data_IF_284547017933
#
_entry.id   IF_284547017933
#
_cell.length_a   1.000
_cell.length_b   1.000
_cell.length_c   1.000
_cell.angle_alpha   90.00
_cell.angle_beta   90.00
_cell.angle_gamma   90.00
#
_symmetry.space_group_name_H-M   'P 1'
#
loop_
_entity.id
_entity.type
_entity.pdbx_description
1 polymer ?
#
# COMPACT_ATOMS: atom_id res chain seq x y z
N UNK A 1 -8.20 5.38 -8.14
CA UNK A 1 -7.59 7.27 -8.02
C UNK A 1 -8.02 8.67 -7.72
N UNK A 2 -9.34 8.48 -7.69
CA UNK A 2 -10.47 9.59 -7.54
C UNK A 2 -10.88 9.32 -5.88
N UNK A 3 -10.63 8.31 -5.49
CA UNK A 3 -10.94 8.11 -3.80
C UNK A 3 -9.85 7.80 -3.47
N UNK A 4 -8.45 8.12 -3.79
CA UNK A 4 -7.31 7.98 -3.67
C UNK A 4 -7.06 9.66 -3.09
N UNK A 5 -7.28 10.34 -4.26
CA UNK A 5 -7.31 11.92 -4.59
C UNK A 5 -7.93 12.42 -3.58
N UNK A 6 -9.31 11.86 -3.25
CA UNK A 6 -9.92 12.73 -2.52
C UNK A 6 -9.88 12.70 -1.32
N UNK A 7 -9.51 11.29 -0.68
CA UNK A 7 -9.01 10.95 0.53
C UNK A 7 -7.71 11.47 0.94
N UNK A 8 -6.71 11.71 0.11
CA UNK A 8 -5.67 12.16 0.53
C UNK A 8 -6.06 13.94 0.25
N UNK A 9 -6.43 14.19 -0.41
CA UNK A 9 -6.45 15.79 -0.05
C UNK A 9 -7.66 16.11 1.26
N UNK A 10 -8.20 15.03 1.57
CA UNK A 10 -8.76 15.33 3.00
C UNK A 10 -7.48 15.61 3.55
N UNK A 11 -6.76 14.26 4.32
CA UNK A 11 -5.77 14.13 4.83
C UNK A 11 -4.82 15.22 4.93
N UNK A 12 -4.98 16.02 3.84
CA UNK A 12 -3.85 17.29 3.37
C UNK A 12 -4.38 18.11 3.83
N UNK A 13 -5.43 18.37 3.55
CA UNK A 13 -6.31 19.56 4.51
C UNK A 13 -6.74 19.93 6.33
N UNK A 14 -6.60 18.93 6.85
CA UNK A 14 -6.64 18.46 7.78
C UNK A 14 -5.03 18.91 9.09
N UNK A 15 -4.12 17.74 8.29
CA UNK A 15 -3.03 17.81 8.81
C UNK A 15 -1.58 19.44 8.61
N UNK A 16 -2.30 20.36 7.60
CA UNK A 16 -1.78 21.51 6.72
C UNK A 16 -0.27 20.75 5.80
N UNK A 17 -0.82 19.45 5.16
CA UNK A 17 0.43 19.02 4.62
C UNK A 17 0.46 19.67 2.91
N UNK A 18 0.91 20.35 2.31
CA UNK A 18 0.90 20.53 0.79
C UNK A 18 0.89 19.65 -0.31
N UNK A 19 -0.18 18.64 0.26
CA UNK A 19 -0.50 17.72 -0.83
C UNK A 19 0.35 16.29 -1.27
N UNK A 20 1.35 16.40 -0.09
CA UNK A 20 2.20 14.92 0.01
C UNK A 20 1.57 13.51 0.06
N UNK A 21 -0.23 13.44 1.19
CA UNK A 21 -0.89 12.39 0.81
C UNK A 21 -1.28 12.32 -0.46
N UNK A 22 -1.64 13.25 -0.79
CA UNK A 22 -2.65 13.13 -2.25
C UNK A 22 -1.69 12.59 -3.37
N UNK A 23 -0.54 13.17 -3.45
CA UNK A 23 0.52 12.77 -4.37
C UNK A 23 0.80 11.18 -4.03
N UNK A 24 1.38 11.07 -3.23
CA UNK A 24 1.56 9.56 -2.66
C UNK A 24 0.86 8.29 -2.65
N UNK A 25 -0.67 8.64 -2.25
CA UNK A 25 -1.80 8.12 -2.43
C UNK A 25 -2.29 7.66 -3.83
N UNK A 26 -2.37 8.68 -4.55
CA UNK A 26 -2.80 8.42 -6.04
C UNK A 26 -1.53 7.66 -7.24
N UNK A 27 -0.57 7.98 -6.87
CA UNK A 27 0.68 7.41 -7.24
C UNK A 27 1.05 5.40 -7.27
N UNK A 28 0.50 5.56 -5.58
CA UNK A 28 0.06 4.08 -5.58
C UNK A 28 -1.47 3.60 -6.05
N UNK A 29 -2.14 4.23 -6.08
CA UNK A 29 -3.52 3.67 -6.89
C UNK A 29 -3.26 4.17 -8.48
N UNK A 30 -2.41 4.18 -9.10
CA UNK A 30 -2.04 4.46 -10.38
C UNK A 30 -1.34 2.76 -10.76
N UNK A 31 -0.41 2.64 -9.41
CA UNK A 31 0.91 1.41 -9.92
C UNK A 31 0.15 0.07 -9.85
N UNK A 32 -1.09 0.11 -9.03
CA UNK A 32 -1.81 -0.91 -7.84
C UNK A 32 -2.19 -1.79 -9.01
N UNK A 33 -2.89 -1.60 -10.27
CA UNK A 33 -3.44 -1.92 -11.40
C UNK A 33 -2.20 -2.87 -12.46
N UNK A 34 -1.46 -2.02 -12.87
CA UNK A 34 -0.59 -3.09 -13.00
C UNK A 34 0.46 -3.85 -12.55
N UNK A 35 0.52 -3.79 -11.22
CA UNK A 35 1.02 -4.15 -10.34
C UNK A 35 0.85 -5.99 -10.39
N UNK A 36 -0.88 -5.56 -9.98
CA UNK A 36 -1.56 -7.10 -9.90
C UNK A 36 -1.64 -7.71 -11.36
N UNK A 37 -1.63 -7.14 -12.44
CA UNK A 37 -1.29 -8.07 -13.51
C UNK A 37 -0.02 -8.53 -13.67
N UNK A 38 1.02 -7.54 -13.27
CA UNK A 38 2.20 -8.54 -13.20
C UNK A 38 2.09 -9.93 -12.43
N UNK A 39 1.42 -9.96 -11.26
CA UNK A 39 1.40 -11.03 -10.01
C UNK A 39 -0.01 -12.04 -10.72
N UNK A 40 -0.54 -12.08 -11.35
CA UNK A 40 -1.56 -12.58 -11.92
C UNK A 40 -1.61 -13.80 -12.64
N UNK A 41 -1.56 -15.11 -11.98
CA UNK A 41 -1.08 -16.76 -13.02
C UNK A 41 -1.39 -16.45 -14.36
N UNK A 42 -0.99 -17.42 -14.63
CA UNK A 42 -1.53 -17.59 -16.67
C UNK A 42 -2.44 -18.16 -16.42
N UNK A 43 -3.22 -18.80 -15.25
CA UNK A 43 -4.67 -19.19 -15.24
C UNK A 43 -5.42 -18.10 -14.97
N UNK A 44 -5.48 -16.84 -14.52
CA UNK A 44 -5.91 -15.91 -13.50
C UNK A 44 -6.62 -16.14 -12.15
N UNK A 45 -7.19 -15.70 -11.40
CA UNK A 45 -7.93 -15.53 -10.46
C UNK A 45 -9.14 -16.50 -10.58
N UNK A 46 -9.36 -16.76 -9.86
CA UNK A 46 -10.85 -17.67 -9.33
C UNK A 46 -11.66 -16.33 -9.50
N UNK A 47 -13.05 -16.69 -10.05
CA UNK A 47 -13.81 -15.56 -9.86
C UNK A 47 -14.76 -15.39 -8.88
N UNK A 48 -14.78 -14.05 -8.29
CA UNK A 48 -15.39 -14.14 -6.95
C UNK A 48 -14.31 -14.65 -5.82
N UNK A 49 -13.44 -14.84 -5.70
CA UNK A 49 -12.52 -14.71 -4.90
C UNK A 49 -11.95 -13.46 -4.17
N UNK A 50 -12.26 -12.69 -3.32
CA UNK A 50 -12.16 -11.69 -3.06
C UNK A 50 -10.41 -11.54 -2.35
N UNK A 51 -9.62 -10.47 -3.01
CA UNK A 51 -8.09 -10.90 -2.65
C UNK A 51 -8.24 -10.28 -1.38
N UNK A 52 -7.37 -11.50 -0.83
CA UNK A 52 -7.25 -11.24 0.77
C UNK A 52 -6.25 -12.37 0.88
N UNK A 53 -5.10 -12.53 2.24
CA UNK A 53 -3.92 -13.22 2.60
C UNK A 53 -4.60 -14.64 3.18
N UNK A 54 -6.15 -14.37 3.32
CA UNK A 54 -6.50 -15.61 3.93
C UNK A 54 -7.21 -16.51 2.54
N UNK A 55 -7.24 -15.73 1.65
CA UNK A 55 -7.96 -16.29 0.56
C UNK A 55 -6.61 -16.78 -0.38
N UNK A 56 -5.38 -16.34 -0.76
CA UNK A 56 -4.38 -16.00 -1.24
C UNK A 56 -3.22 -16.96 -0.82
N UNK A 57 -2.43 -16.84 0.64
CA UNK A 57 -2.13 -17.27 1.10
C UNK A 57 -1.11 -15.72 1.29
N UNK A 58 0.03 -16.34 2.59
CA UNK A 58 0.65 -15.35 3.27
C UNK A 58 2.02 -14.96 1.77
N UNK A 59 1.86 -15.51 1.20
CA UNK A 59 3.06 -15.19 0.09
C UNK A 59 2.80 -14.20 -0.55
N UNK A 60 1.18 -14.62 -1.63
CA UNK A 60 1.00 -13.67 -1.95
C UNK A 60 0.70 -12.53 -1.83
N UNK A 61 0.13 -12.68 -0.33
CA UNK A 61 -0.11 -10.85 0.01
C UNK A 61 1.31 -10.32 -0.09
N UNK A 62 2.86 -10.98 0.45
CA UNK A 62 3.47 -9.69 0.48
C UNK A 62 4.04 -9.64 -0.47
N UNK A 63 4.00 -10.36 -1.23
CA UNK A 63 4.32 -9.84 -3.24
C UNK A 63 3.50 -8.76 -3.42
N UNK A 64 2.60 -8.84 -3.24
CA UNK A 64 1.11 -7.72 -3.70
C UNK A 64 1.70 -6.57 -2.81
N UNK A 65 1.60 -6.83 -0.93
CA UNK A 65 1.76 -5.28 -0.61
C UNK A 65 3.28 -4.75 -0.60
N UNK A 66 3.61 -5.40 -0.04
CA UNK A 66 5.03 -5.23 0.42
C UNK A 66 5.71 -4.06 -0.81
N UNK A 67 6.04 -4.35 -1.70
CA UNK A 67 6.01 -3.07 -2.58
C UNK A 67 5.46 -2.01 -2.93
N UNK A 68 4.03 -2.22 -3.03
CA UNK A 68 3.30 -1.13 -2.55
C UNK A 68 3.48 0.03 -1.16
N UNK A 69 3.62 -0.59 -0.26
CA UNK A 69 3.77 -0.13 1.21
C UNK A 69 5.35 0.53 0.95
N UNK A 70 6.14 0.04 0.36
CA UNK A 70 7.65 0.72 0.10
C UNK A 70 7.27 1.56 -0.71
N UNK A 71 6.70 1.83 -1.92
CA UNK A 71 6.62 2.77 -3.02
C UNK A 71 5.90 4.24 -2.44
N UNK A 72 4.66 3.59 -1.54
CA UNK A 72 4.00 4.49 -0.82
C UNK A 72 4.81 5.90 0.16
N UNK A 73 5.64 4.83 0.96
CA UNK A 73 6.56 5.34 2.22
C UNK A 73 8.21 6.14 1.37
N UNK A 74 8.39 5.72 0.03
CA UNK A 74 9.72 6.29 -0.48
C UNK A 74 8.86 7.28 -1.29
N UNK A 75 7.89 7.24 -1.55
CA UNK A 75 7.31 8.60 -2.57
C UNK A 75 6.91 9.55 -1.61
N UNK A 76 6.18 9.25 -0.49
CA UNK A 76 6.27 10.32 0.74
C UNK A 76 6.86 11.15 1.54
N UNK A 77 7.87 10.20 1.73
CA UNK A 77 9.15 10.65 2.86
C UNK A 77 10.37 11.12 1.87
N UNK A 78 10.49 10.88 0.77
CA UNK A 78 10.82 11.79 -0.63
C UNK A 78 10.64 12.83 -1.16
N UNK A 79 9.10 13.22 -0.67
CA UNK A 79 8.92 14.52 -1.19
C UNK A 79 8.66 15.58 -0.03
N UNK A 80 8.30 14.70 1.36
CA UNK A 80 8.89 15.17 2.76
C UNK A 80 10.07 16.19 2.66
N UNK A 81 10.97 15.23 2.65
CA UNK A 81 12.19 15.37 2.94
C UNK A 81 13.15 16.23 1.40
N UNK A 82 12.47 16.67 0.54
CA UNK A 82 13.29 17.01 -0.49
C UNK A 82 14.10 18.77 -0.16
N UNK A 83 15.33 18.18 -0.90
CA UNK A 83 16.39 19.43 -0.08
C UNK A 83 17.26 19.63 0.89
N UNK A 84 16.76 18.34 1.97
CA UNK A 84 17.09 18.25 3.19
C UNK A 84 18.51 16.97 2.59
N UNK A 85 20.16 17.56 2.82
CA UNK A 85 20.76 16.18 3.24
C UNK A 85 21.02 15.06 4.23
N UNK A 86 19.69 14.82 4.23
CA UNK A 86 19.46 13.74 5.24
C UNK A 86 19.22 11.79 4.81
N UNK A 87 19.98 12.02 4.03
CA UNK A 87 19.81 10.48 3.40
C UNK A 87 19.21 9.42 4.07
N UNK A 88 20.08 9.02 5.10
CA UNK A 88 20.13 7.71 5.79
C UNK A 88 19.32 7.97 6.74
N UNK A 89 18.54 9.32 7.89
CA UNK A 89 17.56 9.33 8.64
C UNK A 89 16.22 8.68 7.71
N UNK A 90 15.99 9.50 6.53
CA UNK A 90 15.05 8.76 5.60
C UNK A 90 14.39 7.66 5.36
N UNK A 91 16.27 6.77 4.85
CA UNK A 91 16.10 5.87 4.78
C UNK A 91 15.63 4.26 5.86
N UNK A 92 15.94 4.93 7.02
CA UNK A 92 15.74 4.32 8.04
C UNK A 92 13.96 4.69 8.52
N UNK A 93 13.22 5.56 8.52
CA UNK A 93 12.06 5.86 8.70
C UNK A 93 11.26 5.43 6.96
N UNK A 94 11.34 5.25 5.72
CA UNK A 94 10.97 4.30 5.11
C UNK A 94 10.98 3.26 5.46
N UNK A 95 11.90 2.31 5.88
CA UNK A 95 11.92 0.84 6.61
C UNK A 95 10.90 0.46 7.55
N UNK A 96 11.17 1.24 8.86
CA UNK A 96 10.05 1.23 9.69
C UNK A 96 9.05 1.68 9.59
N UNK A 97 8.49 2.76 8.85
CA UNK A 97 7.24 3.02 8.71
C UNK A 97 6.60 1.88 7.77
N UNK A 98 7.15 0.99 6.83
CA UNK A 98 6.40 -0.10 5.69
C UNK A 98 6.25 -1.64 6.70
N UNK A 99 7.61 -1.76 7.17
CA UNK A 99 7.61 -2.52 8.43
C UNK A 99 5.99 -2.43 9.36
N UNK A 100 5.94 -1.10 9.69
CA UNK A 100 4.75 -0.88 10.91
C UNK A 100 3.19 -1.49 9.87
N UNK A 101 3.23 -0.51 8.89
CA UNK A 101 1.88 -0.76 7.86
C UNK A 101 2.29 -2.03 7.66
N UNK A 102 3.30 -2.72 7.24
CA UNK A 102 2.59 -4.37 6.77
C UNK A 102 1.90 -5.47 8.05
N UNK A 103 3.38 -4.98 9.52
CA UNK A 103 2.19 -5.88 10.78
C UNK A 103 1.00 -5.34 10.88
N UNK A 104 0.13 -4.09 10.84
CA UNK A 104 -0.69 -3.38 10.90
C UNK A 104 -1.92 -4.22 10.11
N UNK A 105 -1.52 -4.28 8.51
CA UNK A 105 -2.34 -5.01 7.28
C UNK A 105 -2.29 -6.29 7.72
N UNK A 106 -1.55 -7.00 8.38
CA UNK A 106 -1.37 -8.37 8.98
C UNK A 106 -2.80 -8.74 9.61
N UNK A 107 -2.49 -7.87 10.98
CA UNK A 107 -4.17 -7.62 11.79
C UNK A 107 -5.21 -7.24 11.30
N UNK A 108 -5.03 -6.61 10.90
CA UNK A 108 -6.34 -5.56 10.40
C UNK A 108 -7.24 -6.92 9.36
N UNK A 109 -6.23 -7.79 8.81
CA UNK A 109 -6.31 -9.18 7.84
C UNK A 109 -7.09 -10.27 8.66
N UNK A 110 -6.71 -10.24 9.59
CA UNK A 110 -6.65 -11.78 10.46
C UNK A 110 -7.99 -10.81 11.09
N UNK A 111 -8.50 -9.91 11.67
CA UNK A 111 -9.42 -9.42 12.55
C UNK A 111 -10.67 -9.40 11.60
N UNK A 112 -10.83 -8.81 10.22
CA UNK A 112 -11.92 -8.50 9.68
C UNK A 112 -12.37 -9.28 8.49
N UNK A 113 -11.49 -10.00 7.94
CA UNK A 113 -11.52 -10.84 6.77
C UNK A 113 -11.53 -12.40 7.39
N UNK A 114 -12.60 -13.18 6.95
CA UNK A 114 -13.30 -14.21 7.45
C UNK A 114 -12.67 -15.33 5.92
N UNK A 115 -12.27 -16.45 6.11
CA UNK A 115 -12.01 -17.42 4.56
C UNK A 115 -13.09 -17.85 4.55
N UNK A 116 -13.25 -17.83 3.00
CA UNK A 116 -14.90 -18.41 2.80
C UNK A 116 -14.32 -19.88 2.58
N UNK A 117 -14.99 -20.39 3.39
CA UNK A 117 -14.94 -22.10 3.30
C UNK A 117 -15.69 -22.52 2.22
N UNK A 118 -15.20 -22.52 0.95
CA UNK A 118 -15.99 -23.31 0.16
C UNK A 118 -16.68 -24.68 0.30
N UNK A 119 -17.63 -24.58 -0.32
CA UNK A 119 -18.95 -25.80 0.09
C UNK A 119 -18.44 -26.76 -0.65
#
# INVERSE_FOLDING_TARGET
MLIAFAMGLGVDLFYDTLGIHTASLVAVAFVRNPWLKVLTPTGGYDEGLMPSMLNMGFGWFLTYSLPLFLFHHLLFFYIENLGTNLFFPVVQKIIYSAIFVFIMSIIVQLLFYRRRRGI
#
